data_IF_145181979105
#
_entry.id   IF_145181979105
#
_cell.length_a   1.000
_cell.length_b   1.000
_cell.length_c   1.000
_cell.angle_alpha   90.00
_cell.angle_beta   90.00
_cell.angle_gamma   90.00
#
_symmetry.space_group_name_H-M   'P 1'
#
loop_
_entity.id
_entity.type
_entity.pdbx_description
1 polymer ?
#
# COMPACT_ATOMS: atom_id res chain seq x y z
N UNK A 1 -1.90 15.36 2.05
CA UNK A 1 -0.57 15.69 0.85
C UNK A 1 -1.80 16.04 -0.09
N UNK A 2 -2.81 15.23 -0.43
CA UNK A 2 -3.48 15.95 -1.42
C UNK A 2 -4.39 17.35 -1.15
N UNK A 3 -4.68 17.88 0.35
CA UNK A 3 -5.38 18.98 0.42
C UNK A 3 -4.24 20.32 0.16
N UNK A 4 -3.45 20.04 0.57
CA UNK A 4 -1.93 21.03 0.62
C UNK A 4 -1.69 20.99 -0.81
N UNK A 5 -1.74 20.22 -1.79
CA UNK A 5 -1.18 20.74 -3.46
C UNK A 5 -2.19 21.23 -4.00
N UNK A 6 -3.36 20.43 -3.80
CA UNK A 6 -4.22 21.14 -4.27
C UNK A 6 -4.35 23.01 -3.86
N UNK A 7 -4.33 22.79 -2.59
CA UNK A 7 -3.97 24.61 -2.42
C UNK A 7 -3.18 25.16 -2.65
N UNK A 8 -2.33 24.75 -3.46
CA UNK A 8 -1.06 25.53 -4.22
C UNK A 8 -1.34 26.42 -5.25
N UNK A 9 -2.49 25.56 -6.26
CA UNK A 9 -3.15 26.13 -7.28
C UNK A 9 -2.01 26.93 -8.54
N UNK A 10 -1.03 25.65 -8.78
CA UNK A 10 0.25 25.58 -9.64
C UNK A 10 -0.13 24.53 -10.73
N UNK A 11 0.30 24.78 -11.78
CA UNK A 11 0.07 23.39 -12.84
C UNK A 11 0.88 22.46 -12.56
N UNK A 12 1.92 22.32 -11.90
CA UNK A 12 2.57 21.45 -11.24
C UNK A 12 2.21 20.64 -10.10
N UNK A 13 1.11 21.14 -9.24
CA UNK A 13 1.13 20.69 -8.10
C UNK A 13 -0.49 20.05 -8.77
N UNK A 14 -1.13 20.18 -9.37
CA UNK A 14 -2.25 19.53 -9.89
C UNK A 14 -1.68 18.06 -10.81
N UNK A 15 0.23 18.00 -11.16
CA UNK A 15 0.07 17.09 -12.41
C UNK A 15 0.50 16.00 -10.75
N UNK A 16 1.07 16.40 -9.98
CA UNK A 16 1.75 15.79 -8.51
C UNK A 16 0.65 15.34 -7.93
N UNK A 17 -0.29 16.17 -7.75
CA UNK A 17 -1.46 15.41 -7.14
C UNK A 17 -2.35 13.96 -7.77
N UNK A 18 -2.18 14.41 -9.30
CA UNK A 18 -2.78 12.94 -10.44
C UNK A 18 -1.92 12.08 -10.02
N UNK A 19 -0.26 11.98 -9.95
CA UNK A 19 0.33 11.67 -9.65
C UNK A 19 0.42 10.35 -8.27
N UNK A 20 0.40 11.22 -7.22
CA UNK A 20 -0.34 11.03 -6.23
C UNK A 20 -1.44 9.73 -6.09
N UNK A 21 -2.44 10.25 -6.35
CA UNK A 21 -3.52 9.46 -6.30
C UNK A 21 -3.43 7.99 -6.91
N UNK A 22 -2.61 7.98 -7.96
CA UNK A 22 -2.50 6.95 -8.68
C UNK A 22 -1.38 6.14 -8.11
N UNK A 23 -0.27 6.50 -7.83
CA UNK A 23 0.42 5.82 -6.81
C UNK A 23 -0.08 5.48 -5.20
N UNK A 24 -1.21 6.27 -4.77
CA UNK A 24 -1.70 6.34 -3.21
C UNK A 24 -3.00 5.16 -3.59
N UNK A 25 -3.51 4.54 -4.82
CA UNK A 25 -4.62 3.91 -5.58
C UNK A 25 -3.88 2.39 -4.87
N UNK A 26 -2.58 2.16 -5.83
CA UNK A 26 -2.20 1.55 -6.26
C UNK A 26 -1.27 0.49 -4.69
N UNK A 27 -0.89 1.40 -3.91
CA UNK A 27 0.14 0.49 -2.67
C UNK A 27 -1.57 0.04 -2.39
N UNK A 28 -2.47 0.90 -1.95
CA UNK A 28 -3.71 0.48 -0.87
C UNK A 28 -3.97 -1.10 -1.50
N UNK A 29 -4.58 -1.09 -2.95
CA UNK A 29 -4.98 -2.26 -4.09
C UNK A 29 -3.88 -3.30 -3.39
N UNK A 30 -3.16 -2.99 -3.53
CA UNK A 30 -1.95 -4.28 -3.11
C UNK A 30 -2.19 -4.70 -1.27
N UNK A 31 -2.09 -3.59 -0.79
CA UNK A 31 -2.20 -4.16 0.50
C UNK A 31 -4.13 -4.62 1.06
N UNK A 32 -4.95 -3.74 0.80
CA UNK A 32 -6.12 -4.84 0.41
C UNK A 32 -6.36 -5.90 -0.17
N UNK A 33 -5.91 -6.26 -1.06
CA UNK A 33 -5.07 -7.73 -1.44
C UNK A 33 -4.65 -8.93 -0.81
N UNK A 34 -3.55 -8.14 -0.23
CA UNK A 34 -3.27 -9.12 0.95
C UNK A 34 -3.61 -9.32 1.86
N UNK A 35 -4.20 -8.31 2.61
CA UNK A 35 -5.12 -8.55 3.97
C UNK A 35 -6.52 -9.51 3.37
N UNK A 36 -6.74 -9.13 2.23
CA UNK A 36 -7.72 -10.19 1.99
C UNK A 36 -7.62 -12.02 1.70
N UNK A 37 -6.14 -11.88 1.26
CA UNK A 37 -5.61 -13.63 1.08
C UNK A 37 -5.25 -13.96 2.42
N UNK A 38 -4.73 -13.66 3.53
CA UNK A 38 -4.68 -13.46 4.35
C UNK A 38 -5.94 -14.06 5.27
N UNK A 39 -6.61 -13.25 5.25
CA UNK A 39 -8.10 -14.06 5.68
C UNK A 39 -8.90 -14.53 5.13
N UNK A 40 -9.14 -14.84 3.76
CA UNK A 40 -9.33 -16.28 3.32
C UNK A 40 -8.30 -17.83 3.57
N UNK A 41 -7.39 -17.13 4.04
CA UNK A 41 -6.23 -18.75 3.83
C UNK A 41 -6.51 -18.75 5.86
N UNK A 42 -6.75 -17.67 6.32
CA UNK A 42 -6.06 -18.15 7.91
C UNK A 42 -7.63 -18.30 8.52
N UNK A 43 -8.46 -17.09 8.06
CA UNK A 43 -10.36 -17.75 8.49
C UNK A 43 -10.37 -16.50 9.58
N UNK A 44 -9.34 -16.22 10.23
CA UNK A 44 -9.44 -14.89 11.49
C UNK A 44 -8.99 -13.70 11.52
N UNK A 45 -9.35 -12.97 12.12
CA UNK A 45 -8.94 -11.55 11.81
C UNK A 45 -8.03 -10.69 13.23
N UNK A 46 -7.70 -11.80 13.97
CA UNK A 46 -7.37 -11.48 15.35
C UNK A 46 -5.97 -11.70 15.24
N UNK A 47 -5.36 -10.46 15.65
CA UNK A 47 -3.48 -10.07 15.48
C UNK A 47 -2.97 -11.11 16.17
N UNK A 48 -3.72 -11.75 17.24
CA UNK A 48 -2.63 -12.14 18.09
C UNK A 48 -2.60 -13.57 17.65
N UNK A 49 -3.54 -13.57 16.37
CA UNK A 49 -3.50 -15.38 16.01
C UNK A 49 -2.72 -15.58 14.91
N UNK A 50 -2.48 -14.04 14.52
CA UNK A 50 -1.65 -14.60 12.89
C UNK A 50 0.20 -13.48 12.91
N UNK A 51 0.16 -14.85 13.54
CA UNK A 51 1.58 -14.78 13.29
C UNK A 51 2.05 -16.33 12.88
N UNK A 52 3.78 -15.99 12.25
CA UNK A 52 4.22 -16.96 11.57
C UNK A 52 3.85 -17.47 10.18
N UNK A 53 3.00 -16.92 9.47
CA UNK A 53 2.38 -17.04 8.03
C UNK A 53 3.00 -16.98 7.15
N UNK A 54 4.67 -17.18 6.93
CA UNK A 54 5.09 -16.78 6.16
C UNK A 54 6.01 -18.11 5.51
N UNK A 55 5.22 -19.39 6.34
CA UNK A 55 6.03 -20.04 5.47
C UNK A 55 4.84 -20.85 4.38
N UNK A 56 3.24 -20.44 4.87
CA UNK A 56 2.30 -20.70 3.78
C UNK A 56 1.91 -19.56 2.91
N UNK A 57 2.32 -18.72 3.31
CA UNK A 57 1.70 -17.30 2.66
C UNK A 57 2.96 -16.37 2.39
N UNK A 58 4.44 -17.08 1.89
CA UNK A 58 5.43 -16.09 1.43
C UNK A 58 4.77 -15.27 0.42
N UNK A 59 4.30 -15.84 -0.21
CA UNK A 59 3.73 -14.31 -1.44
C UNK A 59 2.87 -13.14 -0.79
N UNK A 60 1.72 -13.53 -0.29
CA UNK A 60 1.46 -12.14 0.45
C UNK A 60 1.90 -11.76 1.31
N UNK A 61 3.49 -12.11 2.06
CA UNK A 61 4.41 -11.41 2.81
C UNK A 61 5.21 -10.59 1.69
N UNK A 62 5.77 -11.19 0.66
CA UNK A 62 6.23 -10.03 -0.56
C UNK A 62 5.64 -9.27 -1.00
N UNK A 63 4.21 -9.56 -1.22
CA UNK A 63 3.70 -8.39 -1.37
C UNK A 63 3.36 -7.56 -0.79
N UNK A 64 2.81 -7.53 0.36
CA UNK A 64 2.91 -6.72 1.66
C UNK A 64 3.63 -5.98 1.63
N UNK A 65 5.05 -6.49 1.65
CA UNK A 65 6.41 -6.23 1.67
C UNK A 65 6.31 -5.03 0.96
N UNK A 66 6.56 -5.17 0.01
CA UNK A 66 7.05 -3.89 -1.38
C UNK A 66 5.31 -3.09 -1.44
N UNK A 67 4.27 -3.45 -1.06
CA UNK A 67 3.21 -2.36 -0.93
C UNK A 67 3.76 -1.20 0.29
N UNK A 68 4.37 -2.07 1.51
CA UNK A 68 4.66 -1.00 2.64
C UNK A 68 5.54 -0.40 2.23
N UNK A 69 6.46 -0.94 2.02
CA UNK A 69 8.12 0.03 1.26
C UNK A 69 7.29 1.06 0.11
N UNK A 70 6.26 0.70 -0.59
CA UNK A 70 5.87 1.71 -1.39
C UNK A 70 5.19 2.94 -0.58
N UNK A 71 4.51 2.31 0.21
CA UNK A 71 4.12 3.78 0.90
C UNK A 71 4.73 4.09 1.88
N UNK A 72 5.82 3.57 2.35
CA UNK A 72 6.91 4.64 2.84
C UNK A 72 8.17 5.34 2.10
N UNK A 73 7.52 5.66 0.57
CA UNK A 73 8.31 6.24 -0.21
C UNK A 73 10.25 5.83 -0.29
N UNK A 74 10.15 4.55 -0.36
CA UNK A 74 11.25 4.39 -0.55
C UNK A 74 11.46 4.61 -2.20
N UNK A 75 12.97 5.20 -2.31
CA UNK A 75 13.77 6.01 -3.58
C UNK A 75 12.92 5.12 -4.87
N UNK A 76 13.09 3.87 -5.51
CA UNK A 76 12.60 2.86 -6.16
C UNK A 76 11.21 2.71 -6.58
N UNK A 77 10.72 3.37 -5.66
CA UNK A 77 8.83 2.64 -5.35
C UNK A 77 8.31 4.00 -5.65
N UNK A 78 6.76 3.93 -6.89
CA UNK A 78 6.23 4.91 -7.32
C UNK A 78 5.26 5.45 -6.08
N UNK A 79 5.92 5.45 -4.16
CA UNK A 79 4.97 6.38 -3.10
C UNK A 79 5.88 7.57 -2.89
N UNK A 80 7.08 7.65 -3.60
CA UNK A 80 7.92 9.39 -3.36
C UNK A 80 7.13 10.25 -4.27
#
# INVERSE_FOLDING_TARGET
>A
KLTLLLGMGTDLAVSAVLMFILAHSFYKAALFMVVGNIDKATGTRDIDQLYGLKSVLVISMVAGSLAALSKAGFPPLLGF
#
